data_IF_332068439649
#
_entry.id   IF_332068439649
#
_cell.length_a   1.000
_cell.length_b   1.000
_cell.length_c   1.000
_cell.angle_alpha   90.00
_cell.angle_beta   90.00
_cell.angle_gamma   90.00
#
_symmetry.space_group_name_H-M   'P 1'
#
loop_
_entity.id
_entity.type
_entity.pdbx_description
1 polymer ?
#
# COMPACT_ATOMS: atom_id res chain seq x y z
N UNK A 1 14.95 -15.36 -9.30
CA UNK A 1 14.81 -14.16 -8.56
C UNK A 1 15.70 -14.50 -6.76
N UNK A 2 15.77 -13.38 -6.53
CA UNK A 2 17.10 -13.38 -4.96
C UNK A 2 16.94 -15.01 -4.24
N UNK A 3 14.97 -15.58 -3.96
CA UNK A 3 14.51 -16.47 -3.12
C UNK A 3 15.24 -17.75 -3.47
N UNK A 4 15.26 -17.78 -5.15
CA UNK A 4 16.39 -19.02 -5.56
C UNK A 4 17.52 -19.39 -5.49
N UNK A 5 17.72 -18.05 -5.48
CA UNK A 5 19.65 -17.82 -5.09
C UNK A 5 19.79 -18.19 -3.46
N UNK A 6 18.56 -18.42 -2.50
CA UNK A 6 18.88 -18.76 -1.29
C UNK A 6 19.61 -17.19 -0.17
N UNK A 7 19.27 -16.37 -1.21
CA UNK A 7 19.60 -14.99 -0.26
C UNK A 7 18.92 -14.13 0.80
N UNK A 8 17.40 -14.60 0.01
CA UNK A 8 16.57 -14.39 1.44
C UNK A 8 15.27 -15.68 1.07
N UNK A 9 14.04 -15.76 2.13
CA UNK A 9 13.37 -16.53 2.27
C UNK A 9 11.61 -15.41 2.20
N UNK A 10 10.56 -15.75 1.60
CA UNK A 10 9.86 -14.89 1.20
C UNK A 10 8.79 -16.13 2.41
N UNK A 11 7.83 -14.96 2.96
CA UNK A 11 6.59 -15.80 3.86
C UNK A 11 5.28 -15.17 3.22
N UNK A 12 4.18 -15.46 2.39
CA UNK A 12 3.39 -15.07 2.33
C UNK A 12 2.66 -15.12 3.67
N UNK A 13 1.87 -14.27 4.49
CA UNK A 13 0.67 -14.48 5.36
C UNK A 13 -0.71 -14.13 4.62
N UNK A 14 -1.69 -14.90 5.08
CA UNK A 14 -3.19 -15.14 4.34
C UNK A 14 -3.85 -13.21 4.89
N UNK A 15 -4.22 -12.46 3.58
CA UNK A 15 -4.98 -11.06 4.09
C UNK A 15 -6.00 -11.02 5.69
N UNK A 16 -5.98 -10.39 6.55
CA UNK A 16 -6.34 -10.37 7.50
C UNK A 16 -6.58 -11.45 8.74
N UNK A 17 -5.64 -12.07 8.64
CA UNK A 17 -5.32 -13.35 9.38
C UNK A 17 -4.20 -13.30 10.94
N UNK A 18 -5.17 -12.22 11.96
CA UNK A 18 -3.60 -12.07 12.61
C UNK A 18 -3.05 -13.16 12.90
N UNK A 19 -3.91 -14.02 13.27
CA UNK A 19 -3.47 -15.56 13.93
C UNK A 19 -1.96 -16.58 12.72
N UNK A 20 -2.36 -16.51 11.86
CA UNK A 20 -1.12 -16.40 11.00
C UNK A 20 -0.33 -15.67 11.31
N UNK A 21 -0.34 -14.34 11.11
CA UNK A 21 1.09 -13.51 10.62
C UNK A 21 1.49 -13.25 12.26
N UNK A 22 0.20 -13.35 13.53
CA UNK A 22 1.30 -13.77 14.92
C UNK A 22 2.40 -14.86 14.59
N UNK A 23 1.80 -16.21 14.62
CA UNK A 23 2.16 -17.36 14.25
C UNK A 23 3.92 -17.33 13.48
N UNK A 24 3.58 -16.66 12.49
CA UNK A 24 5.14 -16.26 11.17
C UNK A 24 5.59 -15.57 12.22
N UNK A 25 5.42 -14.65 12.91
CA UNK A 25 6.45 -13.15 13.25
C UNK A 25 6.70 -14.04 14.85
N UNK A 26 6.46 -15.20 15.22
CA UNK A 26 6.79 -15.93 16.73
C UNK A 26 8.08 -16.84 16.06
N UNK A 27 7.42 -17.60 15.05
CA UNK A 27 8.50 -18.53 14.25
C UNK A 27 10.01 -18.31 13.61
N UNK A 28 9.68 -16.67 12.97
CA UNK A 28 11.03 -16.19 12.19
C UNK A 28 11.82 -15.61 13.04
N UNK A 29 11.50 -14.77 14.39
CA UNK A 29 12.19 -14.14 15.15
C UNK A 29 12.54 -14.38 16.42
N UNK A 30 13.00 -16.63 16.34
CA UNK A 30 13.89 -16.69 17.65
C UNK A 30 15.07 -16.87 17.36
N UNK A 31 15.72 -16.87 16.67
CA UNK A 31 17.09 -17.05 16.13
C UNK A 31 17.74 -15.82 16.22
N UNK A 32 19.04 -16.38 15.24
CA UNK A 32 19.96 -15.42 14.12
C UNK A 32 19.67 -14.50 13.71
N UNK A 33 18.46 -14.76 12.78
CA UNK A 33 17.88 -14.85 11.90
C UNK A 33 16.49 -14.42 12.01
N UNK A 34 16.24 -12.63 11.63
CA UNK A 34 14.70 -11.80 11.91
C UNK A 34 14.25 -12.07 10.62
N UNK A 35 13.23 -11.48 11.13
CA UNK A 35 12.49 -10.78 10.03
C UNK A 35 12.37 -9.70 9.19
N UNK A 36 13.71 -9.68 7.70
CA UNK A 36 14.06 -8.43 7.33
C UNK A 36 13.23 -7.36 6.90
N UNK A 37 12.08 -7.62 6.60
CA UNK A 37 10.77 -6.44 6.33
C UNK A 37 9.20 -6.92 5.82
N UNK A 38 8.45 -5.84 6.55
CA UNK A 38 7.44 -6.72 6.09
C UNK A 38 6.89 -5.89 5.10
N UNK A 39 6.32 -6.23 3.76
CA UNK A 39 5.55 -5.60 2.73
C UNK A 39 4.29 -5.61 2.92
N UNK A 40 3.43 -4.94 2.29
CA UNK A 40 2.10 -5.16 1.98
C UNK A 40 1.29 -3.69 1.45
N UNK A 41 0.06 -4.04 0.70
CA UNK A 41 -0.42 -2.92 0.09
C UNK A 41 -1.84 -2.59 1.33
N UNK A 42 -2.46 -1.43 1.20
CA UNK A 42 -3.70 -1.53 1.88
C UNK A 42 -5.33 -1.64 1.08
N UNK A 43 -4.82 -1.95 0.04
CA UNK A 43 -6.24 -2.28 -0.70
C UNK A 43 -5.16 -3.18 -1.68
N UNK A 44 -5.04 -4.47 -1.72
CA UNK A 44 -4.59 -5.83 -2.92
C UNK A 44 -5.44 -5.39 -4.21
N UNK A 45 -5.07 -4.49 -5.46
CA UNK A 45 -5.90 -4.46 -6.33
C UNK A 45 -5.82 -5.62 -7.62
N UNK A 46 -4.72 -6.43 -7.38
CA UNK A 46 -4.34 -7.57 -8.05
C UNK A 46 -5.00 -8.76 -7.31
N UNK A 47 -6.35 -8.32 -6.20
CA UNK A 47 -6.69 -9.61 -5.12
C UNK A 47 -8.32 -8.76 -5.07
N UNK A 48 -8.79 -8.86 -6.05
CA UNK A 48 -10.51 -7.98 -6.22
C UNK A 48 -10.52 -6.81 -5.75
N UNK A 49 -9.40 -6.04 -5.27
CA UNK A 49 -9.53 -4.85 -4.49
C UNK A 49 -9.77 -5.13 -2.82
N UNK A 50 -9.12 -6.65 -2.80
CA UNK A 50 -9.56 -6.95 -1.27
C UNK A 50 -8.89 -5.92 -0.21
N UNK A 51 -9.61 -5.28 0.90
CA UNK A 51 -8.39 -4.00 2.04
C UNK A 51 -8.18 -5.05 3.11
N UNK A 52 -7.23 -4.38 3.94
CA UNK A 52 -6.39 -4.99 4.63
C UNK A 52 -7.50 -4.38 6.14
N UNK A 53 -8.04 -5.19 6.90
CA UNK A 53 -8.72 -4.45 8.51
C UNK A 53 -7.63 -3.17 9.39
N UNK A 54 -8.46 -2.24 9.31
CA UNK A 54 -7.90 -1.64 10.66
C UNK A 54 -7.11 -2.30 11.66
N UNK A 55 -7.35 -2.88 12.04
CA UNK A 55 -7.22 -4.39 13.65
C UNK A 55 -5.93 -4.83 13.06
N UNK A 56 -5.85 -5.33 11.63
CA UNK A 56 -4.77 -6.45 10.76
C UNK A 56 -3.65 -5.85 10.70
N UNK A 57 -3.85 -4.43 10.52
CA UNK A 57 -2.46 -3.21 10.18
C UNK A 57 -2.09 -3.19 11.37
N UNK A 58 -2.71 -2.67 12.30
CA UNK A 58 -2.52 -2.16 13.70
C UNK A 58 -1.55 -3.30 14.63
N UNK A 59 -2.14 -4.57 13.99
CA UNK A 59 -1.60 -6.05 14.75
C UNK A 59 0.07 -5.82 14.27
N UNK A 60 -0.07 -5.50 12.95
CA UNK A 60 1.21 -6.03 12.09
C UNK A 60 2.44 -5.17 12.70
N UNK A 61 1.90 -3.97 12.63
CA UNK A 61 2.84 -2.66 12.85
C UNK A 61 3.22 -2.99 14.32
N UNK A 62 2.10 -3.42 14.94
CA UNK A 62 2.72 -3.88 16.70
C UNK A 62 3.64 -4.78 16.56
N UNK A 63 3.50 -5.87 15.79
CA UNK A 63 4.20 -6.71 15.31
C UNK A 63 5.97 -6.79 15.30
N UNK A 64 5.71 -6.11 14.18
CA UNK A 64 6.94 -5.73 13.51
C UNK A 64 7.88 -4.13 14.37
N UNK A 65 7.19 -3.06 14.77
CA UNK A 65 7.49 -2.63 16.27
C UNK A 65 8.55 -3.88 17.12
N UNK A 66 7.87 -4.64 17.72
CA UNK A 66 8.19 -5.71 18.61
C UNK A 66 9.42 -6.23 18.42
N UNK A 67 9.57 -6.62 17.34
CA UNK A 67 10.82 -7.37 16.45
C UNK A 67 11.86 -6.35 15.70
N UNK A 68 11.54 -5.44 15.72
CA UNK A 68 12.52 -4.36 15.06
C UNK A 68 12.65 -4.42 13.63
N UNK A 69 11.49 -4.86 13.30
CA UNK A 69 11.14 -5.72 11.51
C UNK A 69 10.71 -3.60 10.94
N UNK A 70 11.40 -3.59 9.96
CA UNK A 70 10.81 -2.28 9.07
C UNK A 70 9.51 -2.65 8.07
N UNK A 71 8.38 -2.02 8.13
CA UNK A 71 7.34 -2.13 7.48
C UNK A 71 7.69 -1.38 5.57
N UNK A 72 7.13 -1.78 4.65
CA UNK A 72 6.89 -1.08 3.47
C UNK A 72 5.46 -1.19 3.20
N UNK A 73 4.80 -0.31 2.97
CA UNK A 73 3.75 0.52 2.72
C UNK A 73 4.31 0.37 1.05
N UNK A 74 3.40 -0.62 0.39
CA UNK A 74 3.23 -0.37 -1.45
C UNK A 74 1.67 0.71 -1.22
N UNK A 75 2.20 1.57 -1.98
CA UNK A 75 1.27 3.12 -1.88
C UNK A 75 1.03 3.41 -3.50
N UNK A 76 1.66 2.57 -4.38
CA UNK A 76 1.69 2.72 -6.05
C UNK A 76 0.59 3.01 -6.01
N UNK A 77 -0.10 1.91 -5.87
CA UNK A 77 -2.38 2.03 -5.94
C UNK A 77 -2.76 2.81 -4.86
N UNK A 78 -2.70 3.41 -4.22
CA UNK A 78 -3.65 4.07 -2.93
C UNK A 78 -3.13 5.40 -2.69
N UNK A 79 -1.73 5.84 -2.70
CA UNK A 79 -1.35 7.13 -3.06
C UNK A 79 -2.37 8.27 -3.68
N UNK A 80 -2.31 9.43 -3.59
CA UNK A 80 -3.55 10.65 -4.05
C UNK A 80 -5.08 10.49 -4.16
N UNK A 81 -5.53 8.84 -3.91
CA UNK A 81 -6.56 8.43 -3.90
C UNK A 81 -7.66 8.89 -2.75
N UNK A 82 -6.66 8.82 -1.36
CA UNK A 82 -7.18 9.59 -0.07
C UNK A 82 -7.04 10.83 -0.26
N UNK A 83 -8.01 11.29 0.95
CA UNK A 83 -8.12 12.84 1.12
C UNK A 83 -6.59 12.84 1.70
N UNK A 84 -6.20 12.12 2.81
CA UNK A 84 -4.92 11.69 3.67
C UNK A 84 -3.48 12.06 2.75
N UNK A 85 -3.80 11.84 1.23
CA UNK A 85 -2.76 11.77 -0.25
C UNK A 85 -2.55 10.27 -0.02
N UNK A 86 -1.81 9.90 1.11
CA UNK A 86 -1.21 8.60 1.48
C UNK A 86 -2.57 7.68 2.27
N UNK A 87 -2.25 6.33 2.09
CA UNK A 87 -3.82 5.41 3.01
C UNK A 87 -3.17 4.89 4.31
N UNK A 88 -1.99 5.04 4.11
CA UNK A 88 -1.49 4.58 5.56
C UNK A 88 -1.81 5.95 6.64
N UNK A 89 -2.08 7.02 6.14
CA UNK A 89 -2.14 8.17 7.49
C UNK A 89 -3.97 7.55 7.44
N UNK A 90 -4.93 7.39 6.78
CA UNK A 90 -6.26 6.72 7.29
C UNK A 90 -6.07 5.51 8.11
N UNK A 91 -5.41 4.63 7.98
CA UNK A 91 -4.93 3.97 9.06
C UNK A 91 -4.41 4.30 10.90
N UNK A 92 -3.65 5.39 10.45
CA UNK A 92 -3.13 5.81 11.30
C UNK A 92 -1.65 5.29 11.76
N UNK A 93 -1.07 5.13 11.21
CA UNK A 93 0.35 4.04 10.68
C UNK A 93 0.80 5.32 10.03
N UNK A 94 2.54 4.42 10.60
CA UNK A 94 3.21 5.22 9.57
C UNK A 94 4.64 3.91 8.98
N UNK A 95 5.03 3.94 7.88
CA UNK A 95 5.37 3.10 7.40
C UNK A 95 6.89 3.33 7.27
N UNK A 96 7.98 2.61 8.04
CA UNK A 96 9.55 2.73 7.71
C UNK A 96 9.68 3.14 5.94
N UNK A 97 9.05 2.22 4.71
CA UNK A 97 9.34 2.64 3.60
C UNK A 97 7.63 2.78 3.44
N UNK A 98 7.55 4.12 2.41
CA UNK A 98 6.40 3.92 1.27
C UNK A 98 7.04 4.01 -0.13
N UNK A 99 6.44 3.24 -0.94
CA UNK A 99 6.53 3.13 -2.42
C UNK A 99 5.21 3.97 -2.74
N UNK A 100 5.41 5.10 -3.54
CA UNK A 100 4.48 5.57 -4.66
C UNK A 100 4.76 6.05 -6.22
N UNK A 101 4.02 6.05 -7.15
CA UNK A 101 3.76 6.36 -8.39
C UNK A 101 2.53 6.29 -9.13
N UNK A 102 2.43 5.40 -10.30
CA UNK A 102 1.26 5.59 -11.17
C UNK A 102 0.52 7.28 -10.85
N UNK A 103 -0.30 7.26 -10.08
CA UNK A 103 -1.00 8.29 -10.00
C UNK A 103 -0.27 9.67 -9.15
N UNK A 104 0.80 9.17 -8.50
CA UNK A 104 1.13 10.07 -7.76
C UNK A 104 1.71 11.40 -8.41
N UNK A 105 2.94 11.09 -9.22
CA UNK A 105 3.19 12.11 -10.50
C UNK A 105 2.43 12.53 -11.07
N UNK A 106 0.91 13.35 -11.15
CA UNK A 106 -0.17 12.99 -12.20
C UNK A 106 -0.72 12.37 -13.33
N UNK A 107 -0.12 11.04 -13.38
CA UNK A 107 -0.54 10.09 -14.27
C UNK A 107 0.06 10.49 -15.74
N UNK A 108 0.54 11.16 -15.77
CA UNK A 108 0.79 11.96 -16.92
C UNK A 108 2.36 11.31 -17.16
N UNK A 109 3.32 11.40 -16.01
CA UNK A 109 4.28 11.41 -16.03
C UNK A 109 5.35 9.55 -16.01
N UNK A 110 5.40 8.96 -16.05
CA UNK A 110 6.21 8.14 -15.84
C UNK A 110 7.37 7.60 -14.62
N UNK A 111 7.08 8.09 -13.62
CA UNK A 111 8.18 8.16 -12.35
C UNK A 111 7.31 7.38 -10.69
N UNK A 112 8.58 6.79 -9.89
CA UNK A 112 8.14 6.44 -9.10
C UNK A 112 9.08 6.95 -8.03
N UNK A 113 8.67 6.82 -6.49
CA UNK A 113 9.89 7.23 -5.55
C UNK A 113 9.83 6.27 -4.56
N UNK A 114 10.47 6.24 -3.24
CA UNK A 114 10.57 5.32 -2.42
C UNK A 114 10.80 6.77 -1.40
N UNK A 115 10.10 6.52 -0.70
CA UNK A 115 9.85 7.50 0.43
C UNK A 115 10.22 6.50 2.37
N UNK A 116 11.44 7.24 2.80
CA UNK A 116 11.73 6.29 3.71
C UNK A 116 12.52 6.76 4.90
N UNK A 117 12.34 6.50 6.54
CA UNK A 117 13.22 7.10 7.01
C UNK A 117 14.60 7.58 7.30
N UNK A 118 15.28 8.87 7.30
CA UNK A 118 16.70 8.68 7.11
C UNK A 118 17.50 7.87 7.89
N UNK A 119 16.73 7.12 9.08
CA UNK A 119 17.59 5.90 9.27
C UNK A 119 17.94 4.50 8.89
N UNK A 120 17.22 4.52 7.30
CA UNK A 120 17.19 3.58 6.67
C UNK A 120 18.18 4.12 5.81
N UNK A 121 18.77 5.13 5.45
CA UNK A 121 19.26 6.21 4.33
C UNK A 121 21.02 5.76 4.61
N UNK A 122 21.17 4.19 4.23
CA UNK A 122 22.98 3.33 4.70
C UNK A 122 23.20 3.51 2.89
N UNK A 123 23.08 3.53 1.80
CA UNK A 123 23.73 3.79 0.95
C UNK A 123 24.87 4.82 0.90
N UNK A 124 26.15 4.61 0.10
CA UNK A 124 26.78 5.03 -0.13
C UNK A 124 26.63 6.38 -1.00
N UNK A 125 27.55 7.12 -1.48
CA UNK A 125 27.13 8.75 -2.11
C UNK A 125 27.15 7.87 -3.49
N UNK A 126 26.15 8.30 -4.33
CA UNK A 126 25.98 7.57 -5.88
C UNK A 126 25.43 6.20 -5.20
N UNK A 127 25.40 5.56 -4.69
CA UNK A 127 24.91 4.39 -4.08
C UNK A 127 23.58 3.66 -4.84
N UNK A 128 22.79 4.54 -5.30
CA UNK A 128 21.37 4.21 -5.90
C UNK A 128 21.04 4.96 -7.30
N UNK A 129 22.53 6.23 -8.09
CA UNK A 129 22.73 6.49 -9.29
C UNK A 129 22.11 5.77 -10.22
N UNK A 130 21.37 5.93 -10.62
CA UNK A 130 20.35 5.66 -12.33
C UNK A 130 19.96 6.28 -12.98
N UNK A 131 20.55 6.33 -14.21
CA UNK A 131 19.98 7.00 -15.58
C UNK A 131 18.48 7.73 -15.22
N UNK A 132 18.09 8.86 -15.48
CA UNK A 132 17.07 9.27 -15.67
C UNK A 132 16.00 8.99 -13.90
N UNK A 133 17.17 8.67 -12.83
CA UNK A 133 16.48 8.70 -11.35
C UNK A 133 16.31 9.76 -10.55
N UNK A 134 16.75 10.70 -10.99
CA UNK A 134 16.67 11.89 -10.44
C UNK A 134 15.77 13.33 -11.47
N UNK A 135 15.36 12.97 -12.35
CA UNK A 135 14.95 13.92 -13.29
C UNK A 135 14.36 14.50 -12.54
N UNK A 136 14.53 16.41 -13.28
CA UNK A 136 13.84 17.28 -12.91
C UNK A 136 12.36 17.71 -12.79
N UNK A 137 11.87 17.23 -13.51
CA UNK A 137 10.70 17.20 -14.47
C UNK A 137 9.31 16.18 -13.81
N UNK A 138 10.21 14.97 -13.29
CA UNK A 138 9.53 14.27 -12.03
C UNK A 138 9.11 14.50 -11.33
N UNK A 139 10.08 15.57 -10.63
CA UNK A 139 10.09 16.11 -9.13
C UNK A 139 9.26 17.30 -9.14
N UNK A 140 9.30 18.08 -10.48
CA UNK A 140 8.01 19.14 -10.57
C UNK A 140 7.19 18.10 -10.18
N UNK A 141 6.66 17.43 -11.54
CA UNK A 141 5.19 16.30 -11.69
C UNK A 141 4.93 15.97 -9.73
N UNK A 142 5.75 15.37 -9.57
CA UNK A 142 5.31 15.50 -7.80
C UNK A 142 5.11 16.70 -7.43
N UNK A 143 5.59 17.48 -6.97
CA UNK A 143 5.26 18.79 -6.24
C UNK A 143 4.02 19.54 -7.12
N UNK A 144 3.83 19.51 -8.03
CA UNK A 144 2.40 19.74 -8.67
C UNK A 144 1.44 18.99 -8.20
N UNK A 145 1.32 17.63 -8.51
CA UNK A 145 0.73 16.55 -7.93
C UNK A 145 0.17 16.61 -6.07
N UNK A 146 1.35 17.08 -5.41
CA UNK A 146 1.31 17.20 -4.18
C UNK A 146 0.67 17.89 -3.82
N UNK A 147 0.62 19.27 -4.51
CA UNK A 147 -0.13 21.01 -4.14
C UNK A 147 -1.30 20.53 -4.32
N UNK A 148 -1.28 20.11 -5.77
CA UNK A 148 -2.87 20.16 -6.07
C UNK A 148 -4.04 18.56 -4.89
N UNK A 149 -3.32 18.11 -4.61
CA UNK A 149 -4.11 16.74 -3.42
C UNK A 149 -4.51 17.50 -2.31
N UNK A 150 -3.34 18.08 -1.84
CA UNK A 150 -3.86 19.06 -0.59
C UNK A 150 -4.77 20.15 -0.45
N UNK A 151 -4.41 20.74 -1.85
CA UNK A 151 -5.90 21.75 -2.11
C UNK A 151 -7.13 21.32 -2.30
N UNK A 152 -7.53 19.96 -2.86
CA UNK A 152 -8.43 19.55 -2.75
C UNK A 152 -8.68 17.97 -2.32
N UNK A 153 -8.08 18.00 -1.16
CA UNK A 153 -8.76 16.97 -0.31
C UNK A 153 -10.27 16.98 0.23
N UNK A 154 -10.86 17.60 0.09
CA UNK A 154 -11.87 17.36 0.42
C UNK A 154 -13.07 17.14 -0.46
N UNK A 155 -12.69 18.08 -1.79
CA UNK A 155 -13.15 17.59 -2.63
C UNK A 155 -12.96 15.92 -3.09
N UNK A 156 -11.67 15.68 -2.96
CA UNK A 156 -11.56 13.91 -3.36
C UNK A 156 -12.08 13.34 -1.99
N UNK A 157 -12.04 13.66 -0.80
CA UNK A 157 -12.61 12.71 0.14
C UNK A 157 -14.77 12.68 0.01
N UNK A 158 -15.50 13.91 -0.37
CA UNK A 158 -16.31 13.61 -0.94
C UNK A 158 -16.74 12.78 -1.90
N UNK A 159 -16.32 13.25 -3.08
CA UNK A 159 -16.85 12.30 -4.09
C UNK A 159 -15.91 11.01 -4.08
N UNK A 160 -14.80 10.32 -3.23
CA UNK A 160 -14.31 8.85 -3.25
C UNK A 160 -15.74 8.21 -2.51
N UNK A 161 -16.24 9.13 -0.84
CA UNK A 161 -17.50 8.43 -0.78
C UNK A 161 -18.77 8.29 -1.19
N UNK A 162 -18.86 9.91 -2.05
CA UNK A 162 -20.07 9.42 -2.67
C UNK A 162 -20.30 7.96 -4.03
N UNK A 163 -19.16 7.73 -4.28
CA UNK A 163 -18.86 6.35 -5.45
C UNK A 163 -18.45 5.66 -4.49
N UNK A 164 -18.08 5.28 -3.31
CA UNK A 164 -18.52 4.47 -2.65
C UNK A 164 -20.06 3.75 -2.00
N UNK A 165 -20.39 4.95 -1.43
CA UNK A 165 -22.21 4.92 -1.66
C UNK A 165 -22.40 4.10 -2.67
N UNK A 166 -22.29 4.82 -3.63
CA UNK A 166 -23.02 4.23 -4.95
C UNK A 166 -22.86 2.72 -5.31
N UNK A 167 -22.00 2.36 -4.97
CA UNK A 167 -21.32 0.69 -5.50
C UNK A 167 -21.82 -0.07 -4.53
N UNK A 168 -22.02 0.23 -3.05
CA UNK A 168 -22.92 -0.38 -2.32
C UNK A 168 -24.38 -0.38 -2.50
N UNK A 169 -24.91 0.99 -3.08
CA UNK A 169 -26.08 0.58 -3.44
C UNK A 169 -26.69 0.00 -4.32
N UNK A 170 -25.73 0.33 -5.69
CA UNK A 170 -25.68 -0.70 -6.96
C UNK A 170 -25.18 -2.50 -6.57
N UNK A 171 -24.31 -2.91 -5.25
CA UNK A 171 -24.61 -4.42 -5.05
C UNK A 171 -25.30 -4.58 -3.95
N UNK A 172 -26.01 -3.55 -3.62
CA UNK A 172 -27.41 -4.44 -2.92
C UNK A 172 -28.63 -4.70 -3.68
N UNK A 173 -28.51 -3.85 -4.99
CA UNK A 173 -29.52 -4.28 -6.19
C UNK A 173 -29.64 -5.42 -6.90
N UNK A 174 -28.25 -5.56 -7.28
CA UNK A 174 -27.71 -6.82 -8.07
C UNK A 174 -26.95 -8.20 -7.56
N UNK A 175 -27.22 -8.51 -6.17
CA UNK A 175 -26.50 -9.28 -5.45
C UNK A 175 -26.72 -10.87 -5.87
N UNK A 176 -26.85 -10.74 -7.44
CA UNK A 176 -27.07 -12.38 -8.11
C UNK A 176 -26.22 -11.89 -8.70
N UNK A 177 -25.92 -11.49 -9.40
CA UNK A 177 -23.90 -11.43 -10.49
C UNK A 177 -22.87 -11.24 -9.77
N UNK A 178 -23.55 -10.37 -8.90
CA UNK A 178 -22.30 -9.67 -8.26
C UNK A 178 -21.65 -10.79 -6.67
N UNK A 179 -20.55 -10.95 -6.40
CA UNK A 179 -19.99 -11.51 -5.59
C UNK A 179 -19.50 -10.87 -4.40
N UNK A 180 -18.79 -9.53 -4.94
CA UNK A 180 -18.65 -8.81 -3.88
C UNK A 180 -17.86 -7.25 -4.55
N UNK A 181 -18.28 -6.00 -3.77
CA UNK A 181 -17.52 -4.81 -4.02
C UNK A 181 -16.62 -4.34 -2.80
N UNK A 182 -15.49 -4.69 -3.08
CA UNK A 182 -13.79 -4.34 -2.22
C UNK A 182 -13.54 -3.06 -2.49
N UNK A 183 -12.55 -2.96 -1.54
CA UNK A 183 -11.70 -1.44 -1.40
C UNK A 183 -11.72 -0.33 -0.74
N UNK A 184 -11.38 0.41 -1.38
CA UNK A 184 -12.07 2.26 -0.35
C UNK A 184 -12.44 3.33 -1.17
N UNK A 185 -13.36 3.82 -1.13
CA UNK A 185 -13.56 5.00 -2.66
C UNK A 185 -13.45 5.07 -3.73
N UNK A 186 -12.24 5.61 -4.27
CA UNK A 186 -11.78 5.47 -5.84
C UNK A 186 -10.99 4.78 -6.55
N UNK A 187 -10.52 3.36 -5.25
CA UNK A 187 -10.61 2.49 -5.39
C UNK A 187 -11.49 1.10 -4.99
N UNK A 188 -11.65 0.62 -6.24
CA UNK A 188 -12.65 -0.57 -6.02
C UNK A 188 -12.74 -1.54 -6.88
N UNK A 189 -12.96 -2.66 -6.36
CA UNK A 189 -13.53 -3.83 -7.24
C UNK A 189 -14.26 -4.37 -7.39
N UNK A 190 -15.00 -4.31 -8.27
CA UNK A 190 -16.64 -5.30 -8.56
C UNK A 190 -16.24 -6.53 -8.67
N UNK A 191 -16.48 -7.76 -8.03
CA UNK A 191 -16.09 -9.24 -8.06
C UNK A 191 -17.37 -9.34 -8.17
N UNK A 192 -17.26 -10.47 -9.53
CA UNK A 192 -18.53 -11.26 -9.72
C UNK A 192 -18.42 -12.62 -9.35
N UNK A 193 -19.81 -13.75 -9.31
CA UNK A 193 -19.49 -14.87 -9.07
C UNK A 193 -19.42 -15.84 -10.41
N UNK A 194 -18.31 -16.89 -9.98
CA UNK A 194 -17.86 -17.53 -11.22
C UNK A 194 -19.38 -17.67 -12.05
N UNK A 195 -19.46 -17.46 -13.61
CA UNK A 195 -20.40 -18.31 -14.29
C UNK A 195 -20.11 -19.58 -14.51
N UNK A 196 -20.78 -20.30 -13.77
CA UNK A 196 -20.69 -21.92 -14.15
C UNK A 196 -20.89 -22.28 -15.27
#
# INVERSE_FOLDING_TARGET
>A
GLENHGLLRVRGVRPNDEKELEAVFAEYNQGRYKTAAFFHEFIMMNYGAARLTDSYIRRAYALCRKHDTPTVADEIQTCVWSPEIFMFREYGVTPSIAVVGKGFPGGEYPASRILFNAALDTLPLFGALVTNGQEELASLAYLVTLRWAEANAEVTGAVGDYYEERLRDLASRHSGPLASIEGRRHLAGINFHELG
#
